data_IF_735552435610
#
_entry.id   IF_735552435610
#
_cell.length_a   1.000
_cell.length_b   1.000
_cell.length_c   1.000
_cell.angle_alpha   90.00
_cell.angle_beta   90.00
_cell.angle_gamma   90.00
#
_symmetry.space_group_name_H-M   'P 1'
#
loop_
_entity.id
_entity.type
_entity.pdbx_description
1 polymer ?
#
# COMPACT_ATOMS: atom_id res chain seq x y z
N UNK A 1 12.87 14.03 -5.26
CA UNK A 1 11.76 13.84 -6.24
C UNK A 1 10.78 12.95 -5.48
N UNK A 2 9.40 13.58 -5.74
CA UNK A 2 8.15 12.58 -4.40
C UNK A 2 8.30 10.66 -5.35
N UNK A 3 8.32 10.16 -4.61
CA UNK A 3 8.34 8.97 -4.74
C UNK A 3 7.68 7.76 -4.87
N UNK A 4 6.13 8.38 -4.88
CA UNK A 4 4.98 7.99 -4.83
C UNK A 4 4.21 8.62 -6.08
N UNK A 5 3.91 7.72 -7.04
CA UNK A 5 2.74 8.10 -8.22
C UNK A 5 1.54 7.16 -7.89
N UNK A 6 1.34 6.71 -6.88
CA UNK A 6 0.01 6.01 -6.97
C UNK A 6 -0.85 6.97 -7.32
N UNK A 7 -1.64 6.88 -8.52
CA UNK A 7 -2.40 8.53 -9.07
C UNK A 7 -3.81 8.07 -8.11
N UNK A 8 -4.58 9.23 -7.76
CA UNK A 8 -5.61 8.53 -6.91
C UNK A 8 -6.33 7.96 -7.49
N UNK A 9 -7.96 7.18 -7.43
CA UNK A 9 -9.08 6.97 -7.42
C UNK A 9 -9.90 7.43 -8.20
N UNK A 10 -10.41 7.54 -8.74
CA UNK A 10 -10.71 8.84 -9.92
C UNK A 10 -12.48 8.80 -9.66
N UNK A 11 -13.02 10.35 -9.59
CA UNK A 11 -14.18 10.33 -9.11
C UNK A 11 -15.32 9.21 -10.39
N UNK A 12 -15.94 8.26 -9.00
CA UNK A 12 -16.57 7.27 -9.79
C UNK A 12 -16.11 6.13 -10.42
N UNK A 13 -15.11 6.07 -10.11
CA UNK A 13 -14.24 4.60 -10.18
C UNK A 13 -14.38 3.64 -9.20
N UNK A 14 -14.52 2.46 -8.67
CA UNK A 14 -14.65 1.57 -7.85
C UNK A 14 -13.05 1.29 -7.71
N UNK A 15 -12.94 1.37 -6.17
CA UNK A 15 -11.50 1.16 -5.46
C UNK A 15 -10.98 -0.60 -6.30
N UNK A 16 -11.37 -1.16 -6.16
CA UNK A 16 -10.66 -2.75 -6.82
C UNK A 16 -10.56 -1.94 -8.14
N UNK A 17 -11.28 -1.56 -9.10
CA UNK A 17 -10.73 -0.96 -10.43
C UNK A 17 -9.75 -0.55 -10.48
N UNK A 18 -10.03 0.97 -9.90
CA UNK A 18 -8.63 1.78 -9.85
C UNK A 18 -7.29 0.99 -9.56
N UNK A 19 -7.11 0.10 -8.46
CA UNK A 19 -6.10 -0.74 -8.15
C UNK A 19 -5.91 -1.91 -9.17
N UNK A 20 -6.83 -2.59 -10.27
CA UNK A 20 -5.98 -3.24 -11.28
C UNK A 20 -5.63 -1.96 -12.50
N UNK A 21 -5.82 -0.60 -12.33
CA UNK A 21 -5.60 -0.36 -13.24
C UNK A 21 -4.48 0.66 -13.10
N UNK A 22 -3.56 1.15 -11.78
CA UNK A 22 -2.42 1.32 -11.49
C UNK A 22 -1.65 0.36 -11.95
N UNK A 23 -2.33 -1.14 -11.55
CA UNK A 23 -0.78 -2.05 -11.20
C UNK A 23 -0.50 -2.01 -13.03
N UNK A 24 -1.34 -2.18 -14.04
CA UNK A 24 -1.06 -2.36 -15.44
C UNK A 24 -0.69 -1.28 -15.35
N UNK A 25 -0.81 0.07 -15.00
CA UNK A 25 -0.25 1.32 -15.58
C UNK A 25 1.24 1.57 -15.56
N UNK A 26 1.77 1.14 -14.43
CA UNK A 26 3.36 0.85 -13.51
C UNK A 26 3.64 -0.04 -14.13
N UNK A 27 3.15 -1.59 -14.01
CA UNK A 27 3.80 -2.79 -13.88
C UNK A 27 3.92 -3.87 -15.11
N UNK A 28 2.64 -3.00 -16.19
CA UNK A 28 2.20 -3.93 -17.42
C UNK A 28 1.54 -5.01 -16.60
N UNK A 29 1.61 -5.23 -15.84
CA UNK A 29 0.75 -6.71 -15.37
C UNK A 29 -1.32 -6.97 -14.77
N UNK A 30 -1.61 -7.16 -15.67
CA UNK A 30 -2.93 -7.90 -15.41
C UNK A 30 -3.24 -8.35 -14.37
N UNK A 31 -3.96 -8.07 -13.44
CA UNK A 31 -4.47 -8.30 -12.26
C UNK A 31 -5.45 -8.57 -11.93
N UNK A 32 -5.86 -9.74 -11.40
CA UNK A 32 -7.53 -10.39 -10.71
C UNK A 32 -7.30 -10.87 -9.30
N UNK A 33 -8.59 -11.31 -8.97
CA UNK A 33 -8.83 -11.57 -7.76
C UNK A 33 -8.51 -11.21 -6.34
N UNK A 34 -8.66 -9.75 -6.55
CA UNK A 34 -7.93 -9.17 -5.87
C UNK A 34 -8.59 -9.41 -4.11
N UNK A 35 -7.83 -9.30 -3.07
CA UNK A 35 -8.40 -9.50 -2.03
C UNK A 35 -8.04 -8.71 -1.19
N UNK A 36 -9.23 -7.79 -0.57
CA UNK A 36 -8.99 -6.70 0.80
C UNK A 36 -8.09 -6.83 1.29
N UNK A 37 -6.67 -6.31 2.07
CA UNK A 37 -6.41 -6.60 3.19
C UNK A 37 -6.76 -5.63 4.60
N UNK A 38 -7.02 -4.60 4.03
CA UNK A 38 -6.63 -3.25 5.08
C UNK A 38 -6.57 -1.79 4.66
N UNK A 39 -6.38 -1.21 5.73
CA UNK A 39 -6.65 0.39 5.17
C UNK A 39 -5.21 0.81 5.79
N UNK A 40 -4.94 2.28 5.20
CA UNK A 40 -3.99 3.19 6.06
C UNK A 40 -4.71 4.33 6.09
N UNK A 41 -4.28 5.37 6.92
CA UNK A 41 -4.57 6.59 7.36
C UNK A 41 -3.58 7.69 7.62
N UNK A 42 -3.74 8.51 7.17
CA UNK A 42 -3.10 9.73 7.53
C UNK A 42 -4.10 11.05 7.61
N UNK A 43 -4.13 11.81 8.83
CA UNK A 43 -4.22 12.93 9.09
C UNK A 43 -3.83 14.04 8.83
N UNK A 44 -4.83 15.03 8.35
CA UNK A 44 -4.07 16.80 8.33
C UNK A 44 -4.85 17.29 9.17
N UNK A 45 -3.94 17.69 10.02
CA UNK A 45 -4.11 18.58 11.26
C UNK A 45 -4.64 19.78 11.65
N UNK A 46 -4.27 20.18 10.07
CA UNK A 46 -4.86 21.77 9.65
C UNK A 46 -6.25 21.86 9.05
N UNK A 47 -6.09 21.00 7.91
CA UNK A 47 -7.62 21.33 6.66
C UNK A 47 -8.15 20.00 6.70
N UNK A 48 -8.14 19.39 8.10
CA UNK A 48 -9.58 18.74 8.41
C UNK A 48 -10.07 17.52 7.79
N UNK A 49 -9.10 16.85 6.60
CA UNK A 49 -9.24 15.93 6.02
C UNK A 49 -8.30 14.74 6.06
N UNK A 50 -8.70 13.58 5.57
CA UNK A 50 -7.79 12.46 5.90
C UNK A 50 -7.24 11.69 4.14
N UNK A 51 -5.97 11.50 4.29
CA UNK A 51 -5.66 10.26 3.24
C UNK A 51 -5.91 8.80 3.69
N UNK A 52 -6.61 8.57 3.00
CA UNK A 52 -7.33 6.51 3.27
C UNK A 52 -6.31 5.87 1.87
N UNK A 53 -5.34 4.75 2.48
CA UNK A 53 -5.00 4.04 1.26
C UNK A 53 -5.86 2.67 1.37
N UNK A 54 -6.25 1.84 0.74
CA UNK A 54 -6.77 0.36 0.44
C UNK A 54 -5.49 -0.03 -0.49
N UNK A 55 -5.28 -1.10 0.78
CA UNK A 55 -4.58 -2.07 0.61
C UNK A 55 -4.76 -3.49 0.13
N UNK A 56 -4.79 -4.08 -1.18
CA UNK A 56 -5.47 -5.24 -1.68
C UNK A 56 -3.96 -6.36 -2.24
N UNK A 57 -3.81 -7.79 -2.13
CA UNK A 57 -2.83 -8.22 -2.66
C UNK A 57 -3.97 -9.22 -3.44
N UNK A 58 -2.59 -10.25 -4.49
CA UNK A 58 -3.59 -10.96 -5.60
C UNK A 58 -2.26 -11.93 -5.54
N UNK A 59 -2.22 -13.28 -6.10
CA UNK A 59 -1.38 -13.81 -6.60
C UNK A 59 -2.06 -14.29 -8.42
N UNK A 60 -3.42 -14.15 -8.57
CA UNK A 60 -3.58 -13.98 -9.86
C UNK A 60 -3.18 -12.86 -10.88
N UNK A 61 -1.97 -12.97 -11.90
CA UNK A 61 -1.94 -11.95 -12.72
C UNK A 61 -1.63 -12.61 -13.99
N UNK A 62 -1.47 -11.89 -14.65
CA UNK A 62 -0.88 -12.16 -15.79
C UNK A 62 0.18 -11.17 -17.04
N UNK A 63 0.74 -11.02 -18.01
CA UNK A 63 1.12 -10.23 -18.77
C UNK A 63 2.40 -10.39 -18.53
N UNK A 64 3.49 -9.61 -19.02
CA UNK A 64 5.28 -9.57 -18.43
C UNK A 64 5.17 -8.09 -18.04
N UNK A 65 6.49 -7.90 -17.19
CA UNK A 65 6.35 -7.10 -16.44
C UNK A 65 7.27 -6.21 -16.70
N UNK A 66 6.82 -4.88 -16.90
CA UNK A 66 7.82 -3.92 -17.26
C UNK A 66 8.43 -3.05 -16.76
N UNK A 67 9.54 -2.45 -17.22
CA UNK A 67 9.94 -1.17 -16.33
C UNK A 67 9.59 0.17 -16.24
N UNK A 68 9.14 0.59 -15.23
CA UNK A 68 8.84 1.76 -15.24
C UNK A 68 10.46 2.87 -14.59
N UNK A 69 9.69 3.95 -15.30
CA UNK A 69 10.44 5.17 -15.63
C UNK A 69 10.90 5.67 -14.39
N UNK A 70 10.77 4.96 -12.98
CA UNK A 70 10.52 5.72 -11.67
C UNK A 70 11.35 4.74 -11.12
N UNK A 71 11.96 3.20 -11.55
CA UNK A 71 12.89 2.37 -11.08
C UNK A 71 12.61 0.95 -11.48
N UNK A 72 13.71 0.10 -11.32
CA UNK A 72 13.60 -0.89 -12.01
C UNK A 72 12.28 -1.82 -10.80
N UNK A 73 11.92 -2.61 -11.28
CA UNK A 73 10.66 -3.57 -10.63
C UNK A 73 11.32 -4.93 -10.87
N UNK A 74 11.28 -5.24 -9.70
CA UNK A 74 12.11 -6.54 -8.95
C UNK A 74 11.21 -7.63 -8.61
N UNK A 75 11.10 -8.68 -8.50
CA UNK A 75 10.14 -9.49 -7.64
C UNK A 75 11.41 -10.07 -6.47
N UNK A 76 10.82 -9.79 -5.15
CA UNK A 76 11.74 -10.22 -4.20
C UNK A 76 10.90 -10.87 -3.11
N UNK A 77 11.88 -11.86 -2.11
CA UNK A 77 11.12 -12.57 -1.34
C UNK A 77 11.16 -11.75 0.04
N UNK A 78 9.86 -12.41 0.58
CA UNK A 78 9.24 -11.74 1.43
C UNK A 78 10.29 -11.89 2.66
N UNK A 79 10.89 -12.47 3.11
CA UNK A 79 11.79 -12.96 3.87
C UNK A 79 13.08 -12.28 4.32
N UNK A 80 13.55 -11.74 2.68
CA UNK A 80 14.72 -10.68 2.87
C UNK A 80 14.58 -9.62 2.84
N UNK A 81 12.67 -8.69 2.94
CA UNK A 81 12.55 -7.53 3.05
C UNK A 81 12.45 -6.82 4.72
N UNK A 82 13.10 -5.55 5.00
CA UNK A 82 13.43 -5.16 6.24
C UNK A 82 13.38 -3.71 6.01
N UNK A 83 13.35 -3.01 7.51
CA UNK A 83 13.14 -1.78 7.08
C UNK A 83 14.66 -0.82 6.64
N UNK A 84 15.86 -1.48 7.10
CA UNK A 84 16.71 -0.95 5.16
C UNK A 84 16.87 -1.28 4.76
N UNK A 85 16.32 -1.85 3.90
CA UNK A 85 16.02 -1.88 2.41
C UNK A 85 14.76 -1.38 1.53
N UNK A 86 13.74 -1.23 2.30
CA UNK A 86 12.11 -0.70 2.06
C UNK A 86 12.02 0.39 2.73
N UNK A 87 11.14 1.54 1.89
CA UNK A 87 10.95 2.38 2.25
C UNK A 87 10.13 2.87 3.68
N UNK A 88 10.04 4.08 4.41
CA UNK A 88 9.56 4.10 5.36
C UNK A 88 8.24 3.56 5.81
N UNK A 89 7.60 3.22 6.74
CA UNK A 89 6.39 2.47 6.96
C UNK A 89 5.64 1.08 5.93
N UNK A 90 6.89 0.89 5.27
CA UNK A 90 6.89 -0.67 4.34
C UNK A 90 6.43 -1.50 5.29
N UNK A 91 7.15 -1.49 6.30
CA UNK A 91 6.98 -3.12 6.96
C UNK A 91 5.32 -3.18 8.00
N UNK A 92 5.22 -2.01 8.49
CA UNK A 92 3.45 -1.44 8.75
C UNK A 92 2.57 -2.10 7.66
N UNK A 93 2.85 -1.70 6.21
CA UNK A 93 1.55 -1.89 5.37
C UNK A 93 2.16 -3.64 5.44
N UNK A 94 3.56 -4.11 5.15
CA UNK A 94 3.66 -5.95 4.71
C UNK A 94 2.63 -6.04 5.91
N UNK A 95 2.94 -5.84 7.31
CA UNK A 95 2.17 -6.03 8.33
C UNK A 95 0.44 -6.69 8.11
N UNK A 96 -0.60 -5.35 7.45
CA UNK A 96 -1.29 -5.43 6.93
C UNK A 96 -1.99 -6.87 5.90
N UNK A 97 -0.51 -6.84 5.38
CA UNK A 97 -0.95 -7.84 3.74
C UNK A 97 -1.23 -9.24 4.85
N UNK A 98 0.10 -9.80 5.31
CA UNK A 98 0.36 -10.58 6.15
C UNK A 98 -0.16 -11.38 7.27
N UNK A 99 -0.19 -10.24 8.35
CA UNK A 99 -0.89 -10.92 10.03
C UNK A 99 -2.33 -10.75 9.34
N UNK A 100 -3.15 -12.00 10.05
CA UNK A 100 -4.56 -11.95 9.93
C UNK A 100 -5.12 -11.08 10.91
N UNK A 101 -4.80 -10.52 11.62
CA UNK A 101 -5.03 -9.96 12.59
C UNK A 101 -5.29 -8.05 12.45
N UNK A 102 -4.42 -7.71 11.66
CA UNK A 102 -3.81 -6.28 11.30
C UNK A 102 -4.73 -5.77 10.43
N UNK A 103 -5.80 -4.52 10.61
CA UNK A 103 -6.41 -4.00 9.38
C UNK A 103 -5.92 -3.03 8.80
N UNK A 104 -5.40 -1.84 9.57
CA UNK A 104 -5.20 -0.93 9.77
C UNK A 104 -3.72 -0.50 10.35
N UNK A 105 -3.46 0.53 9.81
CA UNK A 105 -2.36 1.30 10.42
C UNK A 105 -2.59 2.88 10.24
N UNK A 106 -2.42 3.94 11.36
CA UNK A 106 -2.76 5.24 10.74
C UNK A 106 -0.91 6.31 11.62
N UNK A 107 -1.50 7.53 10.78
CA UNK A 107 -0.59 8.76 11.30
C UNK A 107 -1.23 9.40 11.09
N UNK A 108 -1.44 10.23 12.73
CA UNK A 108 -1.73 11.52 12.84
C UNK A 108 -1.05 12.70 12.15
N UNK A 109 -0.40 12.80 11.16
CA UNK A 109 0.91 14.08 10.36
C UNK A 109 0.51 13.20 9.09
N UNK A 110 0.68 14.30 8.36
CA UNK A 110 0.28 13.83 6.54
C UNK A 110 1.76 13.57 6.11
N UNK A 111 1.60 12.06 5.66
CA UNK A 111 2.51 11.61 5.17
C UNK A 111 3.86 11.54 6.19
N UNK A 112 3.10 11.26 7.65
CA UNK A 112 4.26 10.90 8.88
C UNK A 112 4.37 9.27 8.96
N UNK A 113 5.02 9.26 9.67
CA UNK A 113 5.36 7.33 9.47
C UNK A 113 3.47 7.11 10.55
N UNK A 114 3.90 5.42 9.68
CA UNK A 114 2.30 4.71 10.58
C UNK A 114 2.34 4.15 11.14
N UNK A 115 1.60 3.61 12.04
CA UNK A 115 1.40 2.87 13.38
C UNK A 115 0.35 1.67 13.18
N UNK A 116 0.65 0.59 13.36
CA UNK A 116 -0.77 -0.71 13.58
C UNK A 116 -1.53 0.16 14.77
N UNK A 117 -3.12 -0.40 14.05
CA UNK A 117 -3.97 -0.46 14.62
C UNK A 117 -4.21 -1.47 15.55
N UNK A 118 -4.60 -2.29 16.67
CA UNK A 118 -4.53 -1.66 17.51
C UNK A 118 -2.93 -1.95 17.77
N UNK A 119 -2.36 -0.78 18.58
CA UNK A 119 -1.12 -1.05 18.82
C UNK A 119 -0.68 -2.33 20.02
N UNK A 120 -0.48 -3.62 19.21
CA UNK A 120 -0.10 -4.54 20.21
C UNK A 120 0.73 -4.32 21.58
N UNK A 121 1.35 -2.86 21.80
CA UNK A 121 2.13 -2.38 22.61
C UNK A 121 1.27 -2.41 24.05
N UNK A 122 -0.14 -2.81 23.95
CA UNK A 122 -0.78 -2.63 25.17
C UNK A 122 -1.89 -2.96 25.91
N UNK A 123 -1.56 -4.46 25.84
CA UNK A 123 -2.15 -5.84 26.68
C UNK A 123 -0.87 -6.18 28.09
N UNK A 124 -1.37 -4.94 29.01
CA UNK A 124 -0.88 -5.33 30.16
C UNK A 124 -2.06 -4.55 30.83
#
# INVERSE_FOLDING_TARGET
MPLDRTEPVEPGEPLATAMAREVFEETGLTVSQLESCGTVEWFDTQDHYRKIGFLYRTSQFSGQLKQGDEGRILWYPLADLNRANTAESFMEMLAIFTKQTTVDAVSFEMNGSLTLTPDEGNDK
#
